data_IF_814997409616
#
_entry.id   IF_814997409616
#
_cell.length_a   1.000
_cell.length_b   1.000
_cell.length_c   1.000
_cell.angle_alpha   90.00
_cell.angle_beta   90.00
_cell.angle_gamma   90.00
#
_symmetry.space_group_name_H-M   'P 1'
#
loop_
_entity.id
_entity.type
_entity.pdbx_description
1 polymer ?
#
# COMPACT_ATOMS: atom_id res chain seq x y z
N UNK A 1 16.41 58.27 -60.81
CA UNK A 1 16.37 56.96 -61.34
C UNK A 1 17.56 56.64 -60.72
N UNK A 2 17.54 55.63 -59.50
CA UNK A 2 18.45 54.65 -58.84
C UNK A 2 18.11 54.31 -57.70
N UNK A 3 16.76 53.06 -57.29
CA UNK A 3 16.32 52.71 -56.20
C UNK A 3 17.56 51.88 -55.83
N UNK A 4 17.61 51.33 -54.30
CA UNK A 4 18.61 50.56 -53.72
C UNK A 4 16.94 50.55 -52.31
N UNK A 5 17.08 49.06 -52.86
CA UNK A 5 15.93 47.97 -51.81
C UNK A 5 17.02 47.93 -50.75
N UNK A 6 16.63 48.01 -49.28
CA UNK A 6 17.46 47.60 -48.22
C UNK A 6 16.31 46.22 -47.60
N UNK A 7 16.44 45.16 -48.15
CA UNK A 7 16.08 43.69 -47.41
C UNK A 7 16.70 43.97 -46.03
N UNK A 8 15.47 43.61 -45.00
CA UNK A 8 15.94 43.20 -44.24
C UNK A 8 16.06 41.66 -44.04
N UNK A 9 16.97 40.93 -43.68
CA UNK A 9 16.96 39.30 -43.26
C UNK A 9 16.61 39.02 -42.07
N UNK A 10 15.68 38.81 -41.86
CA UNK A 10 14.99 38.06 -40.18
C UNK A 10 15.56 36.41 -40.40
N UNK A 11 16.40 35.92 -39.70
CA UNK A 11 17.41 35.32 -39.53
C UNK A 11 16.33 34.26 -38.63
N UNK A 12 15.25 33.42 -38.84
CA UNK A 12 14.38 32.58 -38.24
C UNK A 12 15.86 31.54 -37.81
N UNK A 13 15.74 31.36 -36.40
CA UNK A 13 16.35 30.44 -35.16
C UNK A 13 14.75 29.65 -35.03
N UNK A 14 15.48 28.22 -36.01
CA UNK A 14 14.46 27.34 -35.49
C UNK A 14 15.07 26.52 -33.98
N UNK A 15 14.25 26.83 -33.05
CA UNK A 15 14.33 26.27 -31.96
C UNK A 15 14.07 24.69 -32.03
N UNK A 16 15.57 23.98 -31.95
CA UNK A 16 15.89 22.38 -32.26
C UNK A 16 14.92 22.48 -30.33
N UNK A 17 13.62 21.67 -30.00
CA UNK A 17 12.84 21.54 -28.85
C UNK A 17 14.07 20.10 -28.77
N UNK A 18 14.97 19.80 -28.21
CA UNK A 18 16.09 18.49 -27.82
C UNK A 18 14.75 18.02 -26.46
N UNK A 19 13.90 17.20 -26.84
CA UNK A 19 13.21 16.09 -26.66
C UNK A 19 14.40 15.46 -25.85
N UNK A 20 14.19 16.00 -24.33
CA UNK A 20 15.59 14.81 -23.37
C UNK A 20 14.09 13.77 -23.51
N UNK A 21 14.73 12.46 -23.71
CA UNK A 21 14.68 11.00 -23.89
C UNK A 21 15.11 11.08 -22.53
N UNK A 22 14.46 10.57 -21.63
CA UNK A 22 15.17 9.98 -20.05
C UNK A 22 15.93 8.52 -20.41
N UNK A 23 17.31 8.86 -19.80
CA UNK A 23 17.52 7.17 -19.75
C UNK A 23 16.67 6.37 -19.35
N UNK A 24 16.83 5.50 -19.97
CA UNK A 24 15.97 4.09 -19.55
C UNK A 24 16.23 3.47 -17.99
N UNK A 25 16.19 3.13 -17.04
CA UNK A 25 16.33 3.14 -15.57
C UNK A 25 16.72 1.52 -15.71
N UNK A 26 18.51 1.49 -15.59
CA UNK A 26 18.91 0.06 -15.60
C UNK A 26 18.59 -0.60 -14.21
N UNK A 27 17.86 -1.61 -13.80
CA UNK A 27 17.75 -2.67 -12.75
C UNK A 27 18.67 -3.62 -12.57
N UNK A 28 19.05 -3.30 -10.93
CA UNK A 28 20.08 -4.72 -10.63
C UNK A 28 19.04 -5.18 -9.86
N UNK A 29 19.61 -6.38 -9.84
CA UNK A 29 19.12 -7.80 -9.45
C UNK A 29 19.70 -8.49 -8.28
N UNK A 30 19.11 -9.06 -7.19
CA UNK A 30 19.58 -9.59 -5.72
C UNK A 30 18.34 -10.69 -5.66
N UNK A 31 19.00 -11.56 -5.13
CA UNK A 31 17.84 -12.98 -5.31
C UNK A 31 18.24 -13.72 -3.57
N UNK A 32 17.28 -13.28 -3.17
CA UNK A 32 17.12 -13.93 -1.50
C UNK A 32 16.06 -15.23 -1.38
N UNK A 33 15.37 -15.80 -0.37
CA UNK A 33 14.96 -17.03 -0.69
C UNK A 33 13.39 -17.31 -0.57
N UNK A 34 13.04 -16.10 -0.27
CA UNK A 34 11.39 -15.60 -0.27
C UNK A 34 11.21 -14.72 -1.31
N UNK A 35 12.42 -13.60 -1.95
CA UNK A 35 11.92 -12.85 -2.48
C UNK A 35 13.11 -12.47 -3.53
N UNK A 36 12.92 -11.81 -4.79
CA UNK A 36 13.86 -10.97 -5.57
C UNK A 36 13.83 -9.57 -5.50
N UNK A 37 14.96 -8.95 -5.06
CA UNK A 37 15.08 -7.51 -4.83
C UNK A 37 15.43 -6.95 -6.25
N UNK A 38 14.84 -5.99 -6.81
CA UNK A 38 15.26 -4.74 -7.97
C UNK A 38 15.49 -3.53 -7.50
N UNK A 39 16.64 -2.90 -7.71
CA UNK A 39 16.72 -1.79 -7.17
C UNK A 39 17.62 -0.70 -8.19
N UNK A 40 18.03 0.37 -8.22
CA UNK A 40 18.43 1.01 -9.02
C UNK A 40 20.15 1.46 -8.58
N UNK A 41 20.93 2.00 -9.35
CA UNK A 41 22.53 2.15 -8.77
C UNK A 41 22.22 3.14 -7.36
N UNK A 42 20.90 4.16 -7.64
CA UNK A 42 20.90 4.79 -6.56
C UNK A 42 20.64 3.95 -5.02
N UNK A 43 19.71 2.90 -4.94
CA UNK A 43 19.77 2.42 -3.95
C UNK A 43 21.42 1.19 -3.86
N UNK A 44 22.40 1.34 -4.15
CA UNK A 44 23.07 0.43 -4.34
C UNK A 44 23.61 0.55 -2.47
N UNK A 45 24.07 1.94 -2.05
CA UNK A 45 24.31 1.93 -0.49
C UNK A 45 23.79 1.23 0.43
N UNK A 46 22.17 1.42 0.22
CA UNK A 46 20.89 1.73 1.01
C UNK A 46 20.30 0.20 0.92
N UNK A 47 20.57 -1.03 -0.15
CA UNK A 47 20.06 -2.03 -0.24
C UNK A 47 19.67 -2.92 1.21
N UNK A 48 20.93 -2.76 1.43
CA UNK A 48 21.45 -4.21 2.82
C UNK A 48 20.28 -3.64 3.99
N UNK A 49 20.23 -1.98 4.22
CA UNK A 49 19.06 -1.30 5.39
C UNK A 49 17.65 -1.82 4.72
N UNK A 50 17.53 -1.55 3.85
CA UNK A 50 16.22 -2.03 3.24
C UNK A 50 15.83 -3.71 3.35
N UNK A 51 16.57 -4.67 2.70
CA UNK A 51 17.09 -6.13 3.37
C UNK A 51 16.71 -5.99 4.44
N UNK A 52 16.91 -5.80 5.53
CA UNK A 52 16.77 -6.02 7.24
C UNK A 52 15.45 -5.56 7.17
N UNK A 53 14.79 -4.73 6.94
CA UNK A 53 13.52 -3.94 7.34
C UNK A 53 12.09 -4.82 6.35
N UNK A 54 12.77 -5.45 5.10
CA UNK A 54 11.79 -6.43 4.57
C UNK A 54 11.86 -8.15 5.06
N UNK A 55 13.06 -8.83 5.78
CA UNK A 55 13.49 -9.82 6.21
C UNK A 55 12.57 -9.99 7.51
N UNK A 56 12.19 -8.55 8.63
CA UNK A 56 11.99 -8.51 9.40
C UNK A 56 10.63 -8.47 9.52
N UNK A 57 10.09 -8.01 8.51
CA UNK A 57 8.52 -7.50 7.66
C UNK A 57 8.14 -9.07 7.06
N UNK A 58 8.36 -9.96 6.54
CA UNK A 58 8.30 -11.15 6.30
C UNK A 58 8.27 -11.89 7.39
N UNK A 59 9.30 -12.05 8.28
CA UNK A 59 9.12 -12.94 9.95
C UNK A 59 8.16 -12.45 10.64
N UNK A 60 7.67 -11.45 10.76
CA UNK A 60 6.43 -10.51 11.36
C UNK A 60 5.06 -11.46 11.00
N UNK A 61 5.13 -11.17 9.73
CA UNK A 61 3.83 -11.80 8.51
C UNK A 61 3.92 -13.09 9.13
N UNK A 62 4.76 -14.01 8.27
CA UNK A 62 4.92 -15.86 8.84
C UNK A 62 4.77 -15.49 10.64
N UNK A 63 4.79 -15.39 11.22
CA UNK A 63 5.16 -15.47 12.97
C UNK A 63 3.24 -15.14 12.97
N UNK A 64 3.21 -13.57 12.48
CA UNK A 64 1.33 -13.63 13.10
C UNK A 64 0.23 -14.54 12.38
N UNK A 65 0.32 -15.26 11.16
CA UNK A 65 -0.65 -15.95 10.32
C UNK A 65 0.49 -17.44 10.33
N UNK A 66 1.22 -17.97 11.61
CA UNK A 66 1.57 -19.04 11.71
C UNK A 66 1.83 -19.94 10.63
N UNK A 67 2.40 -19.52 9.18
CA UNK A 67 2.79 -19.98 7.85
C UNK A 67 3.51 -19.68 7.28
N UNK A 68 4.54 -19.66 6.12
CA UNK A 68 5.20 -19.10 5.33
C UNK A 68 4.22 -18.51 4.18
N UNK A 69 5.39 -17.76 3.41
CA UNK A 69 4.53 -17.65 1.97
C UNK A 69 4.54 -18.30 1.08
N UNK A 70 3.60 -18.72 0.49
CA UNK A 70 3.28 -19.62 -0.73
C UNK A 70 4.21 -19.71 -1.61
N UNK A 71 4.76 -18.23 -2.28
CA UNK A 71 5.48 -18.14 -3.80
C UNK A 71 6.65 -17.48 -2.81
N UNK A 72 7.37 -17.61 -3.51
CA UNK A 72 8.78 -16.36 -3.82
C UNK A 72 7.52 -15.10 -4.48
N UNK A 73 8.25 -13.32 -3.72
CA UNK A 73 7.65 -12.22 -4.75
C UNK A 73 8.83 -11.19 -5.67
N UNK A 74 8.42 -10.62 -6.30
CA UNK A 74 9.57 -9.70 -6.56
C UNK A 74 8.92 -8.31 -5.73
N UNK A 75 10.47 -7.42 -5.06
CA UNK A 75 10.35 -6.14 -4.82
C UNK A 75 10.71 -5.42 -5.40
N UNK A 76 10.25 -4.41 -5.75
CA UNK A 76 11.29 -3.27 -6.67
C UNK A 76 11.21 -2.02 -5.73
N UNK A 77 12.16 -1.61 -5.42
CA UNK A 77 12.60 -0.30 -4.76
C UNK A 77 12.94 0.51 -6.45
N UNK A 78 12.04 1.65 -6.42
CA UNK A 78 11.77 2.70 -7.36
C UNK A 78 12.65 3.94 -6.57
N UNK A 79 13.55 4.59 -7.71
CA UNK A 79 14.32 5.55 -7.42
C UNK A 79 14.01 6.89 -6.78
N UNK A 80 12.44 7.09 -7.84
CA UNK A 80 11.73 8.26 -7.13
C UNK A 80 10.09 7.70 -7.38
N UNK A 81 9.01 8.88 -7.25
CA UNK A 81 7.78 8.43 -7.24
C UNK A 81 6.96 8.76 -8.98
N UNK A 82 8.09 9.11 -9.56
CA UNK A 82 7.57 9.20 -11.01
C UNK A 82 8.39 7.74 -11.48
N UNK A 83 9.08 7.49 -11.05
CA UNK A 83 9.22 5.79 -11.62
C UNK A 83 7.81 4.79 -11.02
N UNK A 84 7.64 5.16 -10.05
CA UNK A 84 6.72 4.17 -9.43
C UNK A 84 5.30 4.46 -10.48
N UNK A 85 5.10 5.80 -10.48
CA UNK A 85 3.86 6.37 -11.34
C UNK A 85 4.17 5.22 -12.38
N UNK A 86 4.62 5.68 -12.98
CA UNK A 86 5.27 5.02 -14.28
C UNK A 86 5.06 3.67 -14.64
N UNK A 87 5.19 3.03 -13.24
CA UNK A 87 4.70 1.24 -13.20
C UNK A 87 3.45 0.82 -12.82
N UNK A 88 2.95 1.64 -12.06
CA UNK A 88 1.43 1.45 -12.03
C UNK A 88 0.61 1.78 -12.90
N UNK A 89 0.76 2.88 -13.82
CA UNK A 89 -0.19 3.29 -14.85
C UNK A 89 0.13 2.45 -15.92
N UNK A 90 1.49 1.60 -15.67
CA UNK A 90 1.27 0.35 -16.59
C UNK A 90 0.52 -0.78 -16.01
N UNK A 91 1.02 -0.83 -14.88
CA UNK A 91 0.07 -2.68 -14.51
C UNK A 91 -1.65 -1.97 -14.44
N UNK A 92 -1.90 -0.98 -13.95
CA UNK A 92 -3.44 -0.71 -14.10
C UNK A 92 -4.19 -0.50 -15.61
N UNK A 93 -3.48 -0.44 -16.52
CA UNK A 93 -4.01 0.30 -17.38
C UNK A 93 -4.47 2.21 -17.84
N UNK A 94 -3.55 2.53 -16.18
CA UNK A 94 -4.15 4.10 -16.71
C UNK A 94 -3.15 5.23 -16.73
N UNK A 95 -3.18 5.34 -18.01
CA UNK A 95 -1.83 6.04 -18.61
C UNK A 95 -2.03 7.85 -17.69
N UNK A 96 -3.03 8.39 -17.27
CA UNK A 96 -3.04 9.72 -16.33
C UNK A 96 -3.00 9.06 -15.01
N UNK A 97 -2.68 8.20 -14.68
CA UNK A 97 -2.82 7.88 -12.98
C UNK A 97 -1.38 8.40 -12.25
N UNK A 98 -1.91 9.34 -11.25
CA UNK A 98 -0.74 9.93 -9.95
C UNK A 98 -1.28 9.32 -8.45
N UNK A 99 -0.29 8.81 -8.05
CA UNK A 99 -0.12 8.32 -6.72
C UNK A 99 -0.21 9.55 -6.00
N UNK A 100 -1.21 9.28 -5.10
CA UNK A 100 -1.48 10.34 -3.82
C UNK A 100 0.18 10.63 -2.75
N UNK A 101 0.60 11.49 -2.55
CA UNK A 101 1.60 12.17 -1.51
C UNK A 101 1.85 10.60 -0.66
N UNK A 102 0.86 10.24 -0.36
CA UNK A 102 0.88 9.34 1.07
C UNK A 102 1.09 7.96 0.43
N UNK A 103 0.89 7.48 -0.53
CA UNK A 103 0.83 6.31 -1.24
C UNK A 103 2.67 6.09 -1.93
N UNK A 104 3.05 5.09 -1.03
CA UNK A 104 4.72 4.97 -1.26
C UNK A 104 4.87 3.78 -1.34
N UNK A 105 4.06 2.78 -1.43
CA UNK A 105 4.37 1.69 -1.82
C UNK A 105 2.90 0.87 -2.23
N UNK A 106 3.46 -0.48 -2.69
CA UNK A 106 1.71 -1.23 -2.66
C UNK A 106 2.07 -2.97 -3.40
N UNK A 107 1.52 -3.36 -2.26
CA UNK A 107 1.78 -4.94 -1.89
C UNK A 107 0.65 -5.71 -3.13
N UNK A 108 0.59 -6.61 -3.88
CA UNK A 108 0.10 -7.73 -4.13
C UNK A 108 0.78 -9.19 -4.55
N UNK A 109 0.16 -9.92 -4.29
CA UNK A 109 0.52 -11.50 -4.82
C UNK A 109 2.21 -11.92 -5.06
N UNK A 110 2.21 -11.22 -6.07
CA UNK A 110 3.16 -11.73 -6.69
C UNK A 110 4.44 -10.00 -6.93
N UNK A 111 4.20 -9.19 -6.07
CA UNK A 111 5.37 -8.21 -5.97
C UNK A 111 4.84 -7.10 -5.17
N UNK A 112 6.04 -6.76 -4.61
CA UNK A 112 6.10 -4.97 -3.59
C UNK A 112 6.48 -3.95 -4.37
N UNK A 113 5.61 -2.98 -4.75
CA UNK A 113 6.71 -1.67 -5.74
C UNK A 113 6.53 -0.61 -4.06
N UNK A 114 7.86 -0.36 -4.12
CA UNK A 114 8.15 1.19 -3.16
C UNK A 114 8.80 1.90 -3.91
N UNK A 115 8.28 3.08 -3.88
CA UNK A 115 9.42 4.14 -3.82
C UNK A 115 10.54 3.96 -2.53
N UNK A 116 12.35 4.19 -3.21
CA UNK A 116 13.42 4.07 -2.47
C UNK A 116 13.05 4.84 -0.94
N UNK A 117 13.12 4.01 0.06
CA UNK A 117 12.71 4.42 1.77
C UNK A 117 13.61 5.64 1.81
N UNK A 118 14.68 5.57 1.63
CA UNK A 118 15.76 7.54 2.03
C UNK A 118 15.09 8.44 1.07
N UNK A 119 14.20 8.20 0.19
CA UNK A 119 13.80 9.39 -0.55
C UNK A 119 12.23 10.10 0.11
N UNK A 120 11.86 9.14 0.96
CA UNK A 120 10.27 9.63 1.44
C UNK A 120 10.05 10.44 2.32
N UNK A 121 11.44 11.17 3.10
CA UNK A 121 11.25 12.62 3.04
C UNK A 121 11.06 13.70 2.48
N UNK A 122 11.45 13.33 1.15
CA UNK A 122 10.90 14.32 -0.18
C UNK A 122 10.03 14.15 -0.79
N UNK A 123 9.85 12.83 -0.77
CA UNK A 123 8.78 12.25 -2.09
C UNK A 123 7.37 11.91 -0.99
N UNK A 124 7.41 12.00 0.17
CA UNK A 124 5.86 11.57 0.41
C UNK A 124 5.53 12.75 1.73
N UNK A 125 4.38 12.81 2.16
CA UNK A 125 3.54 13.95 3.06
C UNK A 125 3.74 13.27 4.46
N UNK A 126 3.40 11.97 4.29
CA UNK A 126 3.32 11.15 6.09
C UNK A 126 4.34 10.47 6.20
N UNK A 127 5.21 10.21 5.43
CA UNK A 127 5.83 8.92 5.86
C UNK A 127 8.12 9.51 5.72
N UNK A 128 8.71 9.12 6.66
CA UNK A 128 10.18 9.26 6.71
C UNK A 128 10.68 8.20 7.23
N UNK A 129 11.50 7.74 6.51
CA UNK A 129 12.81 6.57 6.51
C UNK A 129 13.11 6.81 8.08
N UNK A 130 13.45 7.93 8.43
CA UNK A 130 13.94 7.66 10.04
C UNK A 130 13.48 7.69 11.23
N UNK A 131 11.78 7.58 10.94
CA UNK A 131 10.86 6.92 11.67
C UNK A 131 10.88 5.77 11.83
N UNK A 132 11.84 4.99 12.26
CA UNK A 132 12.32 3.75 11.99
C UNK A 132 11.20 2.36 12.40
N UNK A 133 9.76 2.28 13.06
CA UNK A 133 9.46 1.99 13.90
C UNK A 133 8.15 1.99 12.83
N UNK A 134 7.89 3.30 12.35
CA UNK A 134 6.85 3.65 11.56
C UNK A 134 6.82 2.97 9.87
N UNK A 135 8.17 3.28 9.57
CA UNK A 135 9.03 2.36 8.69
C UNK A 135 8.81 1.38 8.25
N UNK A 136 9.36 0.61 9.71
CA UNK A 136 9.15 -0.86 9.62
C UNK A 136 7.09 -1.38 9.70
N UNK A 137 6.33 -0.81 10.17
CA UNK A 137 4.77 -1.05 10.18
C UNK A 137 4.50 -0.82 8.91
N UNK A 138 5.04 0.29 7.97
CA UNK A 138 4.88 0.36 6.74
C UNK A 138 4.98 -0.61 5.92
N UNK A 139 6.02 -1.32 5.96
CA UNK A 139 6.55 -2.55 4.93
C UNK A 139 6.13 -3.69 5.38
N UNK A 140 6.00 -3.21 6.71
CA UNK A 140 5.00 -5.01 7.20
C UNK A 140 3.62 -4.91 6.42
N UNK A 141 2.87 -3.69 6.74
CA UNK A 141 1.36 -3.59 6.14
C UNK A 141 1.15 -3.93 4.49
N UNK A 142 2.59 -3.61 3.68
CA UNK A 142 2.50 -3.93 2.78
C UNK A 142 2.57 -5.29 1.92
N UNK A 143 3.77 -6.00 3.16
CA UNK A 143 3.98 -7.11 3.21
C UNK A 143 2.86 -8.13 3.51
N UNK A 144 2.04 -7.65 4.24
CA UNK A 144 0.54 -8.32 4.74
C UNK A 144 -0.21 -8.45 3.58
N UNK A 145 -0.49 -7.35 2.37
CA UNK A 145 -1.06 -7.39 1.22
C UNK A 145 -0.71 -8.29 0.41
N UNK A 146 0.91 -8.78 0.38
CA UNK A 146 1.52 -9.41 -0.76
C UNK A 146 1.00 -10.93 0.21
N UNK A 147 1.23 -11.02 1.13
CA UNK A 147 0.74 -12.59 1.68
C UNK A 147 -0.94 -12.64 1.38
N UNK A 148 -1.70 -11.77 1.90
CA UNK A 148 -2.92 -11.63 1.22
C UNK A 148 -3.60 -12.02 0.29
N UNK A 149 -3.49 -11.38 -1.01
CA UNK A 149 -3.08 -11.51 -2.54
C UNK A 149 -2.41 -13.10 -2.57
N UNK A 150 -1.58 -13.57 -1.80
CA UNK A 150 -1.17 -14.87 -2.52
C UNK A 150 -2.08 -15.81 -1.77
N UNK A 151 -3.11 -15.94 -0.97
CA UNK A 151 -4.53 -16.45 -0.80
C UNK A 151 -5.87 -16.03 -1.07
N UNK A 152 -5.58 -14.77 -2.14
CA UNK A 152 -7.41 -14.20 -2.47
C UNK A 152 -7.17 -14.85 -3.54
N UNK A 153 -8.91 -14.98 -3.96
CA UNK A 153 -9.41 -14.92 -5.17
C UNK A 153 -9.28 -14.14 -6.35
N UNK A 154 -8.38 -13.12 -5.96
CA UNK A 154 -8.10 -11.53 -6.55
C UNK A 154 -6.86 -11.69 -5.96
N UNK A 155 -5.79 -12.16 -6.85
CA UNK A 155 -4.55 -11.62 -6.07
C UNK A 155 -3.76 -10.40 -6.12
N UNK A 156 -4.34 -9.20 -7.23
CA UNK A 156 -3.77 -8.13 -7.47
C UNK A 156 -5.25 -7.41 -7.15
N UNK A 157 -6.10 -7.65 -6.08
CA UNK A 157 -6.90 -7.17 -6.10
C UNK A 157 -8.02 -6.27 -6.92
N UNK A 158 -8.14 -6.69 -8.08
CA UNK A 158 -8.73 -6.07 -9.03
C UNK A 158 -9.95 -6.57 -9.03
N UNK A 159 -10.62 -7.14 -8.31
CA UNK A 159 -12.24 -7.82 -8.22
C UNK A 159 -11.93 -7.94 -7.12
N UNK A 160 -12.82 -7.10 -6.04
CA UNK A 160 -13.19 -6.80 -5.29
C UNK A 160 -14.39 -6.55 -4.74
N UNK A 161 -15.04 -7.06 -4.20
CA UNK A 161 -17.02 -6.42 -3.98
C UNK A 161 -16.83 -6.22 -2.29
N UNK A 162 -16.32 -4.90 -2.40
CA UNK A 162 -16.46 -4.23 -1.09
C UNK A 162 -16.54 -4.35 0.53
N UNK A 163 -14.91 -5.43 -0.21
CA UNK A 163 -13.78 -5.62 0.92
C UNK A 163 -12.70 -4.80 0.82
N UNK A 164 -12.60 -3.84 0.92
CA UNK A 164 -11.20 -2.79 0.80
C UNK A 164 -10.79 -2.67 2.32
N UNK A 165 -12.24 -2.40 3.06
CA UNK A 165 -12.12 -2.42 4.51
C UNK A 165 -11.00 -3.50 5.47
N UNK A 166 -11.62 -4.84 4.50
CA UNK A 166 -11.06 -5.86 5.39
C UNK A 166 -9.29 -5.89 4.46
N UNK A 167 -9.36 -5.58 3.61
CA UNK A 167 -7.99 -5.50 3.14
C UNK A 167 -6.96 -4.92 3.16
N UNK A 168 -7.77 -3.62 3.91
CA UNK A 168 -6.88 -2.57 4.17
C UNK A 168 -6.60 -2.55 6.04
N UNK A 169 -8.39 -2.75 5.95
CA UNK A 169 -8.33 -3.41 7.77
C UNK A 169 -6.72 -4.61 8.51
N UNK A 170 -6.80 -5.61 7.46
CA UNK A 170 -6.30 -6.50 7.83
C UNK A 170 -4.58 -6.33 8.28
N UNK A 171 -4.36 -5.73 7.09
CA UNK A 171 -2.61 -5.07 6.90
C UNK A 171 -2.51 -4.13 8.09
N UNK A 172 -3.60 -3.06 8.09
CA UNK A 172 -3.33 -2.00 9.26
C UNK A 172 -3.42 -2.89 10.78
N UNK A 173 -4.23 -3.68 10.78
CA UNK A 173 -3.98 -4.11 11.92
C UNK A 173 -2.64 -5.12 12.44
N UNK A 174 -2.49 -6.38 11.81
CA UNK A 174 -1.49 -7.02 11.89
C UNK A 174 -0.22 -6.54 11.71
N UNK A 175 0.04 -5.18 10.90
CA UNK A 175 1.13 -4.25 11.06
C UNK A 175 1.27 -3.79 12.30
N UNK A 176 0.57 -3.81 12.99
CA UNK A 176 0.62 -2.28 13.98
C UNK A 176 0.35 -1.16 14.35
N UNK A 177 -0.20 -0.60 12.59
CA UNK A 177 -0.60 0.42 12.51
C UNK A 177 -2.08 0.63 13.35
N UNK A 178 -2.85 -0.19 13.98
CA UNK A 178 -3.70 -0.03 14.65
C UNK A 178 -3.96 0.21 16.00
N UNK A 179 -2.42 1.36 16.53
CA UNK A 179 -2.49 1.69 17.25
C UNK A 179 -3.47 2.41 18.60
N UNK A 180 -3.04 2.52 19.72
CA UNK A 180 -3.82 3.19 20.92
C UNK A 180 -3.89 4.64 20.02
N UNK A 181 -3.08 4.89 19.77
CA UNK A 181 -3.53 6.67 19.55
C UNK A 181 -4.52 6.33 18.01
N UNK A 182 -5.33 5.79 17.16
CA UNK A 182 -5.94 5.68 15.97
C UNK A 182 -7.11 4.85 17.02
N UNK A 183 -7.25 4.14 17.92
CA UNK A 183 -8.26 3.65 19.03
C UNK A 183 -8.88 4.68 19.54
N UNK A 184 -7.97 5.53 20.27
CA UNK A 184 -8.75 6.92 20.69
C UNK A 184 -9.61 7.59 19.62
N UNK A 185 -8.93 7.96 18.84
CA UNK A 185 -9.93 8.52 17.66
C UNK A 185 -11.16 7.70 17.15
N UNK A 186 -11.36 6.51 17.28
CA UNK A 186 -12.16 5.79 16.66
C UNK A 186 -13.06 5.79 18.21
N UNK A 187 -13.20 5.15 18.92
CA UNK A 187 -13.97 5.44 20.42
C UNK A 187 -14.36 6.71 20.60
N UNK A 188 -13.74 8.22 19.80
CA UNK A 188 -14.26 9.51 19.99
C UNK A 188 -14.52 9.62 19.08
N UNK A 189 -14.81 9.07 17.26
CA UNK A 189 -15.94 8.95 16.69
C UNK A 189 -16.97 8.02 16.71
N UNK A 190 -17.13 7.24 17.41
CA UNK A 190 -18.24 6.15 17.95
C UNK A 190 -18.85 7.01 19.03
N UNK A 191 -18.81 7.40 19.82
CA UNK A 191 -19.22 8.72 20.89
C UNK A 191 -19.86 9.65 20.21
N UNK A 192 -19.57 10.27 19.42
CA UNK A 192 -19.96 11.51 18.51
C UNK A 192 -20.43 10.89 17.45
N UNK A 193 -21.17 9.75 17.45
CA UNK A 193 -22.22 8.86 16.39
C UNK A 193 -21.69 9.47 14.86
N UNK A 194 -20.22 9.46 14.52
CA UNK A 194 -19.74 10.12 12.95
C UNK A 194 -18.77 8.92 12.45
N UNK A 195 -19.64 7.46 12.58
CA UNK A 195 -18.74 6.45 12.09
C UNK A 195 -20.18 5.91 10.95
N UNK A 196 -19.67 5.60 10.05
CA UNK A 196 -20.32 4.78 9.10
C UNK A 196 -21.23 3.75 9.31
N UNK A 197 -22.83 3.41 9.11
CA UNK A 197 -23.33 2.35 8.85
C UNK A 197 -23.21 1.14 8.51
N UNK A 198 -22.46 1.37 7.61
CA UNK A 198 -21.93 0.37 6.20
C UNK A 198 -20.70 0.23 6.24
N UNK A 199 -20.02 -1.05 6.23
CA UNK A 199 -18.38 -1.31 6.02
C UNK A 199 -17.95 -1.24 5.01
N UNK A 200 -18.97 -1.06 3.68
CA UNK A 200 -18.71 -0.22 2.24
C UNK A 200 -17.75 1.27 2.32
N UNK A 201 -18.39 1.99 3.61
CA UNK A 201 -17.77 3.29 3.88
C UNK A 201 -16.69 3.00 4.77
N UNK A 202 -16.44 1.79 5.01
CA UNK A 202 -15.29 2.42 6.18
C UNK A 202 -14.17 2.59 5.61
N UNK A 203 -13.18 2.49 4.44
CA UNK A 203 -12.58 2.64 3.72
C UNK A 203 -12.32 3.95 3.08
N UNK A 204 -13.05 4.99 3.19
CA UNK A 204 -13.75 6.47 3.26
C UNK A 204 -13.28 7.84 4.51
N UNK A 205 -12.51 8.73 3.71
CA UNK A 205 -12.29 9.63 4.66
C UNK A 205 -10.73 9.44 5.65
N UNK A 206 -11.16 10.28 6.20
CA UNK A 206 -9.34 10.46 7.36
C UNK A 206 -9.11 8.99 8.34
N UNK A 207 -10.74 8.69 8.53
CA UNK A 207 -10.88 7.35 9.91
C UNK A 207 -10.50 5.85 9.30
N UNK A 208 -10.24 6.38 7.88
CA UNK A 208 -10.48 4.45 6.96
C UNK A 208 -9.95 3.36 7.50
N UNK A 209 -8.27 3.85 7.93
CA UNK A 209 -7.34 2.69 8.24
C UNK A 209 -7.90 2.46 9.76
N UNK A 210 -8.53 3.10 11.20
CA UNK A 210 -8.85 2.77 11.78
C UNK A 210 -9.73 2.09 11.84
N UNK A 211 -10.93 2.85 11.56
CA UNK A 211 -12.16 2.01 11.14
C UNK A 211 -11.83 0.82 10.78
N UNK A 212 -11.50 0.56 9.78
CA UNK A 212 -10.85 -1.30 8.90
C UNK A 212 -10.28 -1.51 9.89
N UNK A 213 -9.18 -1.13 10.75
CA UNK A 213 -8.08 -1.92 11.43
C UNK A 213 -8.38 -2.21 12.62
N UNK A 214 -9.56 -1.46 13.40
CA UNK A 214 -10.10 -2.08 14.91
C UNK A 214 -11.30 -3.20 14.50
N UNK A 215 -12.26 -2.97 12.86
CA UNK A 215 -12.94 -4.26 12.98
C UNK A 215 -12.58 -5.45 12.96
N UNK A 216 -11.36 -5.54 11.68
CA UNK A 216 -10.38 -6.36 12.18
C UNK A 216 -9.77 -6.95 13.14
N UNK A 217 -9.17 -6.08 14.03
CA UNK A 217 -8.45 -6.23 15.54
C UNK A 217 -10.18 -7.01 16.10
N UNK A 218 -11.11 -6.31 16.01
CA UNK A 218 -12.26 -7.41 16.94
C UNK A 218 -12.61 -8.97 16.07
N UNK A 219 -12.22 -8.78 15.00
CA UNK A 219 -12.79 -10.11 14.19
C UNK A 219 -11.59 -10.93 14.95
N UNK A 220 -10.42 -10.66 14.51
CA UNK A 220 -9.14 -11.52 14.93
C UNK A 220 -9.06 -11.78 16.89
N UNK A 221 -9.94 -11.29 17.90
CA UNK A 221 -10.46 -11.11 19.31
C UNK A 221 -11.23 -12.22 19.87
N UNK A 222 -12.53 -12.22 18.61
CA UNK A 222 -14.02 -12.71 18.41
C UNK A 222 -13.50 -14.50 18.25
N UNK A 223 -13.15 -13.95 17.06
CA UNK A 223 -13.36 -15.75 16.08
C UNK A 223 -11.83 -16.27 15.88
N UNK A 224 -10.88 -15.75 16.44
CA UNK A 224 -9.21 -15.97 16.52
C UNK A 224 -8.74 -16.11 15.42
N UNK A 225 -7.06 -16.07 15.38
CA UNK A 225 -6.63 -15.99 13.92
C UNK A 225 -6.67 -16.71 13.39
N UNK A 226 -6.92 -18.58 12.86
CA UNK A 226 -6.53 -18.99 12.10
C UNK A 226 -8.39 -18.66 11.47
N UNK A 227 -9.55 -17.91 11.96
CA UNK A 227 -10.68 -18.06 11.29
C UNK A 227 -10.13 -16.45 10.53
N UNK A 228 -10.10 -15.75 11.14
CA UNK A 228 -9.11 -14.36 10.03
C UNK A 228 -8.30 -14.84 9.34
N UNK A 229 -7.15 -15.65 9.34
CA UNK A 229 -6.68 -16.39 8.14
C UNK A 229 -7.53 -16.89 7.08
N UNK A 230 -8.30 -17.39 7.45
CA UNK A 230 -8.98 -18.35 6.62
C UNK A 230 -10.04 -17.72 6.06
N UNK A 231 -10.58 -16.15 6.38
CA UNK A 231 -11.29 -15.12 5.47
C UNK A 231 -10.50 -14.52 4.63
N UNK A 232 -8.92 -14.61 4.58
CA UNK A 232 -7.99 -14.01 3.43
C UNK A 232 -8.41 -14.34 2.25
N UNK A 233 -9.02 -15.56 1.79
CA UNK A 233 -9.42 -16.04 0.10
C UNK A 233 -10.26 -15.31 -0.08
N UNK A 234 -11.02 -14.91 0.39
CA UNK A 234 -12.82 -14.41 -0.21
C UNK A 234 -12.19 -13.05 -0.60
N UNK A 235 -12.90 -12.76 -1.93
CA UNK A 235 -12.89 -11.33 -2.72
C UNK A 235 -14.27 -10.60 -2.64
N UNK A 236 -15.16 -11.22 -1.63
CA UNK A 236 -16.49 -10.73 -1.58
C UNK A 236 -16.92 -10.52 -0.14
N UNK A 237 -17.95 -9.09 0.08
CA UNK A 237 -18.08 -8.87 1.75
C UNK A 237 -19.07 -10.00 2.06
N UNK A 238 -20.03 -10.40 1.25
CA UNK A 238 -20.62 -11.44 1.68
C UNK A 238 -20.23 -12.58 1.95
N UNK A 239 -19.02 -12.81 1.49
CA UNK A 239 -18.74 -14.34 1.89
C UNK A 239 -17.93 -14.30 2.76
N UNK A 240 -17.08 -13.58 3.47
CA UNK A 240 -16.48 -13.20 4.63
C UNK A 240 -17.57 -12.97 5.98
N UNK A 241 -18.89 -12.32 5.69
CA UNK A 241 -19.87 -12.39 6.48
C UNK A 241 -20.89 -13.55 7.06
N UNK A 242 -20.62 -14.29 5.47
CA UNK A 242 -21.31 -15.99 5.30
C UNK A 242 -20.78 -16.60 6.41
N UNK A 243 -18.88 -16.42 6.21
CA UNK A 243 -18.12 -17.40 6.81
C UNK A 243 -17.91 -17.12 8.05
N UNK A 244 -17.94 -15.69 9.00
CA UNK A 244 -18.40 -15.65 10.29
C UNK A 244 -19.94 -15.99 10.86
N UNK A 245 -20.71 -16.20 10.08
CA UNK A 245 -22.34 -16.11 10.56
C UNK A 245 -22.92 -15.35 10.99
N UNK A 246 -22.50 -13.81 10.62
CA UNK A 246 -22.75 -13.12 10.97
C UNK A 246 -23.58 -11.72 9.80
N UNK A 247 -24.92 -10.84 10.59
CA UNK A 247 -24.91 -10.07 9.57
C UNK A 247 -24.19 -8.75 10.05
N UNK A 248 -24.13 -7.96 8.75
CA UNK A 248 -23.29 -6.69 8.89
C UNK A 248 -24.08 -5.34 9.87
N UNK A 249 -24.61 -5.80 10.45
CA UNK A 249 -25.10 -4.97 11.66
C UNK A 249 -24.99 -5.28 12.75
N UNK A 250 -24.84 -6.38 13.46
CA UNK A 250 -24.63 -7.28 14.16
C UNK A 250 -22.66 -7.15 14.33
N UNK A 251 -22.25 -7.21 13.08
CA UNK A 251 -20.69 -7.24 13.22
C UNK A 251 -20.52 -5.42 13.48
N UNK A 252 -20.84 -4.61 13.28
CA UNK A 252 -20.78 -3.38 13.88
C UNK A 252 -21.06 -2.93 14.90
N UNK A 253 -22.30 -3.49 15.20
CA UNK A 253 -22.45 -3.21 16.94
C UNK A 253 -22.00 -3.63 17.66
N UNK A 254 -21.60 -4.94 17.60
CA UNK A 254 -20.51 -5.64 18.20
C UNK A 254 -19.47 -5.24 18.46
N UNK A 255 -18.52 -4.97 17.26
CA UNK A 255 -16.91 -4.59 17.29
C UNK A 255 -17.77 -2.88 17.91
N UNK A 256 -18.28 -2.17 18.03
CA UNK A 256 -18.64 -0.50 18.68
C UNK A 256 -18.34 -1.02 20.28
N UNK A 257 -19.19 -2.39 20.52
CA UNK A 257 -19.03 -2.35 21.92
C UNK A 257 -17.87 -3.13 22.65
N UNK A 258 -17.00 -3.61 21.86
CA UNK A 258 -15.89 -4.62 22.02
C UNK A 258 -14.91 -3.24 22.16
N UNK A 259 -14.73 -1.66 21.15
CA UNK A 259 -14.02 -0.70 21.02
C UNK A 259 -14.39 0.12 22.25
N UNK A 260 -15.55 0.39 22.71
CA UNK A 260 -15.95 1.27 23.84
C UNK A 260 -15.64 0.43 25.13
N UNK A 261 -15.33 -0.53 25.42
CA UNK A 261 -14.66 -1.62 26.48
C UNK A 261 -13.05 -1.49 26.56
N UNK A 262 -12.43 -1.28 25.41
CA UNK A 262 -10.62 -1.04 25.65
C UNK A 262 -10.79 0.02 26.21
#
# INVERSE_FOLDING_TARGET
MKLTNRFLLISGLSLISFSWVALPIEWLTEKHEQYTLHYTSVDLQNKDDYNVILEKGIKSVESFLKSPFKNTFAVYIHPNRASLDTQWQKDWGMPDFKSECWMVASGIATKLDMISPKRWSTEACEHNYNEIAKTQNLITHELFHVYHGQLNASPDFSNTDKIDWFVEGFATYASGQCDDDRIKEIKKAIAENKIPVSLDNFWTGKLKYGLSGSVVMYIDQKYGREKLKALLVFNKKSDILNQLAVSEEDLIKNWKQYINNL
#
